data_IF_732504810589
#
_entry.id   IF_732504810589
#
_cell.length_a   1.000
_cell.length_b   1.000
_cell.length_c   1.000
_cell.angle_alpha   90.00
_cell.angle_beta   90.00
_cell.angle_gamma   90.00
#
_symmetry.space_group_name_H-M   'P 1'
#
loop_
_entity.id
_entity.type
_entity.pdbx_description
1 polymer ?
#
# COMPACT_ATOMS: atom_id res chain seq x y z
N UNK A 1 1.82 10.02 1.49
CA UNK A 1 0.54 9.47 1.69
C UNK A 1 0.48 8.35 2.15
N UNK A 2 1.80 7.45 2.30
CA UNK A 2 1.68 6.22 2.97
C UNK A 2 2.38 6.52 4.33
N UNK A 3 3.06 7.65 4.49
CA UNK A 3 3.24 8.26 6.19
C UNK A 3 2.41 8.71 6.97
N UNK A 4 2.42 8.21 8.04
CA UNK A 4 1.24 8.42 9.39
C UNK A 4 1.76 10.00 9.93
N UNK A 5 2.14 10.76 9.62
CA UNK A 5 2.57 12.16 9.97
C UNK A 5 3.84 12.60 9.41
N UNK A 6 3.97 13.82 9.34
CA UNK A 6 4.75 14.75 8.24
C UNK A 6 6.26 14.38 8.90
N UNK A 7 6.78 12.79 8.86
CA UNK A 7 8.39 13.19 9.28
C UNK A 7 8.36 13.22 10.50
N UNK A 8 7.22 12.42 11.36
CA UNK A 8 7.46 12.18 12.85
C UNK A 8 7.26 11.14 13.09
N UNK A 9 7.55 10.43 14.24
CA UNK A 9 7.24 8.83 14.33
C UNK A 9 5.61 9.06 14.59
N UNK A 10 5.20 7.63 14.30
CA UNK A 10 3.58 7.67 13.94
C UNK A 10 3.08 7.43 15.65
N UNK A 11 1.87 8.48 15.68
CA UNK A 11 1.28 8.68 16.61
C UNK A 11 0.78 7.65 17.28
N UNK A 12 1.02 7.05 18.32
CA UNK A 12 0.14 5.88 18.79
C UNK A 12 -1.80 6.07 19.13
N UNK A 13 -1.79 7.45 19.22
CA UNK A 13 -3.19 7.56 19.94
C UNK A 13 -4.19 6.63 18.29
N UNK A 14 -3.20 7.53 16.83
CA UNK A 14 -4.26 6.74 15.57
C UNK A 14 -4.32 5.35 15.28
N UNK A 15 -3.64 4.35 16.19
CA UNK A 15 -3.50 3.11 16.58
C UNK A 15 -3.44 2.36 15.18
N UNK A 16 -2.48 2.60 14.17
CA UNK A 16 -2.60 2.62 13.00
C UNK A 16 -1.26 1.35 12.90
N UNK A 17 -1.64 0.39 12.02
CA UNK A 17 -0.85 -0.60 11.94
C UNK A 17 0.55 -0.32 10.92
N UNK A 18 1.86 -0.51 11.16
CA UNK A 18 2.97 -0.13 10.86
C UNK A 18 3.47 -1.56 9.73
N UNK A 19 3.82 -0.73 8.79
CA UNK A 19 4.50 -1.44 7.71
C UNK A 19 5.70 -2.63 8.92
N UNK A 20 5.65 -3.67 7.98
CA UNK A 20 6.97 -4.87 8.43
C UNK A 20 7.48 -4.98 7.42
N UNK A 21 9.04 -5.10 7.15
CA UNK A 21 9.99 -5.68 6.17
C UNK A 21 10.18 -6.88 6.13
N UNK A 22 10.91 -7.17 5.75
CA UNK A 22 11.84 -8.91 5.26
C UNK A 22 12.21 -9.30 6.51
N UNK A 23 12.97 -8.39 7.48
CA UNK A 23 13.98 -8.93 8.50
C UNK A 23 12.58 -9.17 9.64
N UNK A 24 11.52 -7.73 9.73
CA UNK A 24 10.64 -8.20 10.84
C UNK A 24 10.74 -6.88 11.35
N UNK A 25 11.48 -5.73 10.42
CA UNK A 25 11.15 -4.67 11.35
C UNK A 25 10.06 -3.71 11.56
N UNK A 26 9.96 -3.10 12.29
CA UNK A 26 8.16 -2.26 12.04
C UNK A 26 8.76 -0.73 11.65
N UNK A 27 8.14 -0.20 10.77
CA UNK A 27 8.03 1.02 10.33
C UNK A 27 7.63 1.72 11.08
N UNK A 28 8.59 3.27 11.58
CA UNK A 28 8.08 3.80 12.36
C UNK A 28 7.67 5.03 11.99
N UNK A 29 7.25 5.09 10.63
CA UNK A 29 6.44 6.38 9.78
C UNK A 29 5.70 5.95 8.43
N UNK A 30 5.91 4.76 8.34
CA UNK A 30 5.25 3.99 7.14
C UNK A 30 3.96 2.80 7.81
N UNK A 31 2.57 3.45 7.01
CA UNK A 31 1.40 2.45 7.40
C UNK A 31 1.52 1.36 6.73
N UNK A 32 0.77 0.06 7.73
CA UNK A 32 0.45 -0.72 6.17
C UNK A 32 -0.81 -0.25 5.39
N UNK A 33 -0.93 -0.47 4.20
CA UNK A 33 -2.07 -0.03 3.68
C UNK A 33 -3.47 -0.76 3.57
N UNK A 34 -3.31 -1.98 4.39
CA UNK A 34 -4.44 -3.04 4.98
C UNK A 34 -4.89 -2.43 6.11
N UNK A 35 -4.28 -1.82 6.38
CA UNK A 35 -4.69 -0.88 7.70
C UNK A 35 -6.38 0.06 7.54
N UNK A 36 -7.39 -0.23 7.98
CA UNK A 36 -8.55 0.18 7.94
C UNK A 36 -8.93 1.41 8.67
N UNK A 37 -8.10 1.72 9.63
CA UNK A 37 -8.62 2.95 10.70
C UNK A 37 -7.61 4.14 9.62
N UNK A 38 -6.89 3.86 8.61
CA UNK A 38 -5.78 4.34 7.99
C UNK A 38 -6.14 4.48 6.62
N UNK A 39 -6.88 3.60 6.03
CA UNK A 39 -7.37 4.08 5.16
C UNK A 39 -9.21 5.03 4.93
N UNK A 40 -9.92 4.90 6.03
CA UNK A 40 -10.90 5.80 6.42
C UNK A 40 -9.86 7.11 6.65
N UNK A 41 -8.80 7.04 7.55
CA UNK A 41 -8.12 8.36 7.71
C UNK A 41 -7.89 9.08 6.17
N UNK A 42 -7.09 8.18 5.51
CA UNK A 42 -6.64 9.32 4.12
C UNK A 42 -7.84 9.33 3.41
N UNK A 43 -8.30 8.54 3.46
CA UNK A 43 -9.84 9.05 2.53
C UNK A 43 -10.53 10.01 3.12
N UNK A 44 -10.98 9.84 4.30
CA UNK A 44 -11.53 11.05 4.76
C UNK A 44 -10.52 13.05 4.47
N UNK A 45 -8.59 12.53 4.79
CA UNK A 45 -8.38 13.48 4.07
C UNK A 45 -8.44 14.11 2.57
N UNK A 46 -8.04 12.97 1.77
CA UNK A 46 -8.98 13.30 0.30
C UNK A 46 -10.35 13.97 0.26
N UNK A 47 -11.16 13.36 1.33
CA UNK A 47 -12.80 13.93 0.95
C UNK A 47 -13.08 15.52 1.25
N UNK A 48 -11.59 16.19 2.45
CA UNK A 48 -11.54 17.30 2.88
C UNK A 48 -11.23 18.02 1.94
N UNK A 49 -10.16 18.05 1.23
CA UNK A 49 -9.68 18.50 -0.04
C UNK A 49 -10.11 18.72 -1.31
N UNK A 50 -10.99 17.66 -1.19
CA UNK A 50 -12.33 17.30 -2.80
C UNK A 50 -13.17 18.65 -2.66
N UNK A 51 -13.57 18.90 -1.41
CA UNK A 51 -14.72 20.14 -1.04
C UNK A 51 -14.04 21.03 -1.08
N UNK A 52 -12.67 21.38 -1.42
CA UNK A 52 -12.56 22.55 -1.77
C UNK A 52 -12.40 23.34 -3.59
N UNK A 53 -12.83 21.99 -4.02
CA UNK A 53 -13.10 21.65 -5.40
C UNK A 53 -11.57 22.16 -6.96
N UNK A 54 -10.60 21.46 -6.13
CA UNK A 54 -9.69 21.65 -7.17
C UNK A 54 -10.09 20.88 -8.41
N UNK A 55 -9.00 21.25 -9.16
CA UNK A 55 -9.15 20.63 -10.72
C UNK A 55 -8.22 19.21 -10.72
N UNK A 56 -7.41 18.85 -9.67
CA UNK A 56 -6.74 17.75 -9.65
C UNK A 56 -6.46 17.69 -7.94
N UNK A 57 -6.18 16.32 -7.39
CA UNK A 57 -5.60 15.92 -6.23
C UNK A 57 -4.85 15.28 -6.45
N UNK A 58 -3.82 15.26 -6.52
CA UNK A 58 -2.24 13.80 -6.42
C UNK A 58 -2.12 13.45 -5.22
N UNK A 59 -1.91 12.14 -5.62
CA UNK A 59 -1.59 10.88 -5.02
C UNK A 59 -0.09 10.66 -4.58
N UNK A 60 0.63 11.25 -4.07
CA UNK A 60 1.93 11.32 -4.52
C UNK A 60 2.91 9.83 -4.76
N UNK A 61 4.03 9.55 -4.98
CA UNK A 61 5.03 8.66 -5.17
C UNK A 61 4.96 7.79 -4.24
N UNK A 62 5.33 8.24 -2.69
CA UNK A 62 5.27 7.33 -2.01
C UNK A 62 3.93 6.19 -1.55
N UNK A 63 3.13 6.79 -2.47
CA UNK A 63 1.89 5.67 -2.52
C UNK A 63 2.77 4.17 -3.13
N UNK A 64 2.77 3.54 -1.93
CA UNK A 64 3.77 2.51 -2.52
C UNK A 64 4.47 1.39 -1.18
N UNK A 65 4.71 0.27 -1.61
CA UNK A 65 4.80 -0.72 -0.37
C UNK A 65 6.57 -1.40 0.02
N UNK A 66 7.30 -0.59 -1.09
CA UNK A 66 8.74 -0.67 -0.61
C UNK A 66 9.14 1.01 0.08
N UNK A 67 10.18 1.20 0.96
CA UNK A 67 9.68 2.43 1.86
C UNK A 67 11.49 2.88 1.93
N UNK A 68 11.06 3.51 2.94
CA UNK A 68 12.50 4.54 3.50
C UNK A 68 12.74 3.40 4.80
N UNK A 69 14.31 4.14 4.81
CA UNK A 69 14.86 3.67 6.03
C UNK A 69 13.92 3.78 7.53
N UNK A 70 14.01 3.43 8.23
CA UNK A 70 14.96 2.18 8.71
C UNK A 70 14.49 0.82 8.16
N UNK A 71 13.08 0.62 6.99
CA UNK A 71 12.82 -0.77 6.71
C UNK A 71 14.24 -1.34 5.31
N UNK A 72 14.73 -2.36 5.72
CA UNK A 72 14.91 -3.14 4.89
C UNK A 72 14.45 -3.49 3.09
N UNK A 73 14.39 -3.80 2.17
CA UNK A 73 14.01 -3.98 0.92
C UNK A 73 12.24 -4.36 1.40
N UNK A 74 11.58 -3.81 0.20
CA UNK A 74 10.33 -4.67 0.41
C UNK A 74 9.20 -4.56 1.95
N UNK A 75 8.20 -4.75 1.41
CA UNK A 75 6.96 -4.32 2.22
C UNK A 75 5.29 -4.91 1.59
N UNK A 76 4.96 -5.10 2.47
CA UNK A 76 4.62 -4.99 3.97
C UNK A 76 4.34 -6.90 4.20
N UNK A 77 4.99 -7.49 5.10
CA UNK A 77 5.03 -8.66 5.61
C UNK A 77 5.09 -8.62 7.14
N UNK A 78 3.74 -8.09 7.33
CA UNK A 78 2.58 -7.59 8.47
C UNK A 78 1.94 -9.06 8.63
N UNK A 79 1.55 -9.68 10.11
CA UNK A 79 0.30 -10.46 10.29
C UNK A 79 -0.67 -10.37 9.41
N UNK A 80 -1.34 -9.85 8.63
CA UNK A 80 -2.52 -9.21 7.90
C UNK A 80 -2.14 -9.95 6.55
N UNK A 81 -0.94 -9.71 6.45
CA UNK A 81 -0.11 -9.55 4.72
C UNK A 81 0.10 -10.88 4.84
N UNK A 82 0.85 -11.77 5.79
CA UNK A 82 1.21 -13.20 6.00
C UNK A 82 0.05 -14.27 5.79
N UNK A 83 -1.41 -13.44 6.63
CA UNK A 83 -2.85 -14.30 6.90
C UNK A 83 -2.88 -14.37 5.32
N UNK A 84 -3.35 -13.19 4.63
CA UNK A 84 -3.86 -13.58 3.33
C UNK A 84 -2.82 -14.38 2.50
N UNK A 85 -1.53 -13.88 3.14
CA UNK A 85 -0.55 -15.14 1.98
C UNK A 85 -0.99 -16.52 2.20
N UNK A 86 -0.66 -16.99 3.06
CA UNK A 86 -0.97 -18.24 4.04
C UNK A 86 -2.54 -18.64 3.20
N UNK A 87 -3.38 -17.96 3.30
CA UNK A 87 -4.67 -18.21 2.69
C UNK A 87 -4.98 -18.73 1.08
N UNK A 88 -3.82 -17.74 0.60
CA UNK A 88 -3.77 -18.59 -1.08
C UNK A 88 -2.39 -19.37 -1.47
N UNK A 89 -1.32 -19.44 -0.47
CA UNK A 89 -0.82 -20.54 -0.14
C UNK A 89 -1.45 -22.11 0.18
N UNK A 90 -3.18 -22.04 0.22
CA UNK A 90 -3.78 -22.65 1.28
C UNK A 90 -3.18 -23.87 2.21
N UNK A 91 -2.36 -23.14 2.73
CA UNK A 91 -1.37 -23.31 4.31
C UNK A 91 -0.93 -22.47 5.11
N UNK A 92 -0.75 -22.96 6.54
CA UNK A 92 -0.02 -21.61 7.00
C UNK A 92 1.39 -21.53 6.72
N UNK A 93 2.12 -20.12 7.07
CA UNK A 93 2.95 -19.96 6.24
C UNK A 93 3.70 -19.23 7.02
N UNK A 94 4.99 -19.30 7.88
CA UNK A 94 5.87 -18.23 8.41
C UNK A 94 6.65 -17.12 7.55
N UNK A 95 6.90 -16.11 8.40
CA UNK A 95 7.13 -14.87 7.23
C UNK A 95 8.34 -15.78 6.58
N UNK A 96 9.24 -16.63 7.19
CA UNK A 96 10.55 -16.93 6.69
C UNK A 96 10.32 -17.88 6.01
N UNK A 97 9.43 -18.79 6.18
CA UNK A 97 9.18 -19.56 5.13
C UNK A 97 8.39 -19.28 3.63
N UNK A 98 7.84 -18.15 3.55
CA UNK A 98 7.26 -17.18 2.87
C UNK A 98 8.27 -16.31 1.59
N UNK A 99 9.35 -15.65 2.56
CA UNK A 99 10.29 -15.34 2.00
C UNK A 99 11.42 -16.16 1.60
N UNK A 100 11.58 -17.22 1.79
CA UNK A 100 12.42 -17.84 0.68
C UNK A 100 12.13 -18.27 -0.34
N UNK A 101 10.89 -18.28 -0.71
CA UNK A 101 10.44 -18.58 -1.93
C UNK A 101 10.00 -17.53 -2.31
N UNK A 102 9.86 -16.43 -2.12
CA UNK A 102 9.45 -14.96 -2.59
C UNK A 102 11.16 -14.49 -3.52
N UNK A 103 12.29 -14.88 -2.65
CA UNK A 103 13.22 -14.36 -2.66
C UNK A 103 13.99 -15.60 -3.73
N UNK A 104 13.93 -16.22 -3.72
CA UNK A 104 14.74 -17.88 -4.23
C UNK A 104 14.87 -17.04 -5.45
N UNK A 105 16.29 -17.63 -5.44
CA UNK A 105 17.06 -17.11 -7.08
C UNK A 105 16.38 -18.35 -8.34
N UNK A 106 16.81 -18.00 -9.31
CA UNK A 106 16.33 -19.05 -10.38
C UNK A 106 14.89 -18.72 -10.64
N UNK A 107 14.31 -19.46 -11.19
CA UNK A 107 12.68 -19.93 -11.84
C UNK A 107 11.74 -19.65 -10.51
N UNK A 108 11.73 -18.08 -10.70
CA UNK A 108 10.29 -18.00 -9.84
C UNK A 108 9.44 -19.01 -8.98
N UNK A 109 9.56 -18.84 -7.91
CA UNK A 109 8.67 -19.63 -6.80
C UNK A 109 7.00 -19.10 -6.94
N UNK A 110 5.86 -20.38 -6.78
CA UNK A 110 4.87 -19.28 -6.54
C UNK A 110 4.27 -18.62 -5.60
N UNK A 111 5.04 -18.46 -4.74
CA UNK A 111 5.02 -17.53 -3.80
C UNK A 111 5.17 -16.58 -3.98
N UNK A 112 6.27 -16.20 -4.84
CA UNK A 112 6.26 -14.87 -4.88
C UNK A 112 5.52 -14.17 -6.21
N UNK A 113 4.41 -15.28 -6.58
CA UNK A 113 3.33 -14.59 -7.21
C UNK A 113 2.03 -14.45 -6.60
N UNK A 114 2.07 -14.89 -5.22
CA UNK A 114 0.97 -14.69 -4.11
C UNK A 114 1.48 -13.34 -3.89
N UNK A 115 2.79 -12.74 -3.43
CA UNK A 115 3.19 -11.98 -2.50
C UNK A 115 2.81 -10.41 -3.71
N UNK A 116 3.01 -10.72 -5.27
CA UNK A 116 2.75 -10.12 -6.22
C UNK A 116 1.13 -9.37 -6.11
N UNK A 117 0.82 -10.53 -5.97
CA UNK A 117 -0.96 -10.10 -6.32
C UNK A 117 -1.34 -9.50 -4.71
N UNK A 118 -0.95 -10.17 -3.63
CA UNK A 118 -1.48 -9.57 -2.37
C UNK A 118 -1.00 -7.91 -2.06
N UNK A 119 0.21 -7.72 -2.56
CA UNK A 119 0.71 -6.69 -2.67
C UNK A 119 0.13 -5.21 -3.58
N UNK A 120 -0.35 -5.88 -5.01
CA UNK A 120 -1.13 -5.08 -5.99
C UNK A 120 -2.40 -4.92 -5.30
N UNK A 121 -3.35 -5.64 -4.73
CA UNK A 121 -4.91 -5.68 -4.18
C UNK A 121 -4.68 -4.82 -3.36
N UNK A 122 -3.55 -4.95 -2.21
CA UNK A 122 -3.41 -4.10 -0.93
C UNK A 122 -3.41 -2.67 -1.48
N UNK A 123 -2.59 -2.33 -2.39
CA UNK A 123 -2.76 -0.97 -3.19
C UNK A 123 -3.83 -0.42 -3.70
N UNK A 124 -4.43 -1.30 -4.57
CA UNK A 124 -5.80 -1.34 -5.24
C UNK A 124 -6.88 -0.85 -4.20
N UNK A 125 -6.92 -1.74 -3.20
CA UNK A 125 -7.68 -1.35 -1.84
C UNK A 125 -7.52 -0.03 -1.49
N UNK A 126 -6.37 0.53 -1.31
CA UNK A 126 -6.22 1.74 -0.63
C UNK A 126 -6.48 3.15 -1.62
N UNK A 127 -6.41 2.49 -3.26
CA UNK A 127 -6.40 3.84 -4.03
C UNK A 127 -8.04 3.84 -4.82
N UNK A 128 -8.70 2.64 -4.28
CA UNK A 128 -10.55 2.63 -4.17
C UNK A 128 -10.98 3.48 -3.26
N UNK A 129 -10.77 3.64 -1.69
CA UNK A 129 -10.88 4.21 -1.00
C UNK A 129 -10.76 5.60 -0.88
N UNK A 130 -9.49 6.26 -1.27
CA UNK A 130 -9.28 7.54 -2.01
C UNK A 130 -9.96 8.10 -3.23
N UNK A 131 -10.14 6.85 -4.35
CA UNK A 131 -11.14 7.71 -5.49
C UNK A 131 -12.18 7.76 -4.69
N UNK A 132 -12.86 7.10 -4.30
CA UNK A 132 -14.61 6.72 -3.81
C UNK A 132 -14.94 7.83 -3.29
N UNK A 133 -13.59 8.34 -1.96
CA UNK A 133 -13.98 9.41 -1.21
C UNK A 133 -13.83 10.71 -1.76
N UNK A 134 -12.77 10.50 -2.74
CA UNK A 134 -12.69 12.52 -3.85
C UNK A 134 -14.08 12.41 -4.77
N UNK A 135 -14.77 11.58 -5.40
CA UNK A 135 -15.88 11.56 -5.85
C UNK A 135 -17.40 11.55 -5.02
N UNK A 136 -17.14 10.83 -3.92
CA UNK A 136 -18.58 11.31 -3.44
C UNK A 136 -18.32 13.02 -2.71
N UNK A 137 -17.03 13.67 -2.42
CA UNK A 137 -17.27 14.89 -1.65
C UNK A 137 -17.25 16.31 -2.98
N UNK A 138 -16.47 15.68 -4.62
CA UNK A 138 -16.06 16.67 -5.56
C UNK A 138 -16.62 15.39 -6.72
N UNK A 139 -17.71 16.08 -7.20
CA UNK A 139 -17.85 15.48 -8.83
C UNK A 139 -16.99 16.03 -10.09
N UNK A 140 -16.21 17.27 -9.59
CA UNK A 140 -15.14 17.90 -10.71
C UNK A 140 -13.99 17.44 -10.27
N UNK A 141 -13.65 17.05 -9.36
CA UNK A 141 -12.14 16.83 -8.71
C UNK A 141 -11.75 15.71 -9.77
N UNK A 142 -10.54 15.88 -10.32
CA UNK A 142 -9.91 14.76 -10.63
C UNK A 142 -8.48 13.88 -9.76
N UNK A 143 -8.44 12.77 -9.75
CA UNK A 143 -7.22 12.44 -8.85
C UNK A 143 -6.25 11.86 -9.82
N UNK A 144 -5.15 12.19 -9.45
CA UNK A 144 -4.01 12.09 -10.27
C UNK A 144 -2.99 11.07 -9.77
N UNK A 145 -2.11 10.17 -10.11
CA UNK A 145 -1.22 9.52 -9.42
C UNK A 145 0.66 9.71 -9.75
N UNK A 146 1.02 10.72 -8.88
CA UNK A 146 2.84 10.20 -9.30
C UNK A 146 3.41 9.01 -9.12
N UNK A 147 4.35 8.94 -9.56
CA UNK A 147 5.29 7.91 -9.67
C UNK A 147 6.13 7.97 -10.34
N UNK A 148 7.61 7.10 -9.41
CA UNK A 148 8.61 7.09 -9.77
C UNK A 148 9.18 5.97 -10.67
N UNK A 149 10.12 5.53 -10.40
CA UNK A 149 10.53 4.42 -11.55
C UNK A 149 10.15 2.95 -11.91
N UNK A 150 9.37 2.67 -12.96
CA UNK A 150 8.75 1.88 -13.32
C UNK A 150 9.45 0.44 -12.47
N UNK A 151 10.66 -0.24 -13.18
CA UNK A 151 10.94 -0.84 -12.69
C UNK A 151 11.13 -1.67 -11.16
N UNK A 152 11.57 -0.63 -10.11
CA UNK A 152 11.48 -0.72 -9.13
C UNK A 152 10.20 -0.65 -8.57
N UNK A 153 8.70 -0.47 -9.01
CA UNK A 153 7.59 -0.28 -8.62
C UNK A 153 6.98 -1.63 -9.03
N UNK A 154 7.55 -2.36 -10.30
CA UNK A 154 7.22 -3.45 -10.23
C UNK A 154 7.61 -4.54 -10.08
N UNK A 155 8.21 -4.16 -9.18
CA UNK A 155 9.20 -5.33 -8.09
C UNK A 155 8.08 -5.72 -7.05
N UNK A 156 7.04 -4.73 -6.63
CA UNK A 156 5.90 -4.72 -5.35
C UNK A 156 5.01 -5.07 -6.22
N UNK A 157 4.66 -5.54 -7.37
CA UNK A 157 3.33 -5.76 -8.57
C UNK A 157 2.54 -4.78 -8.53
N UNK A 158 3.14 -3.46 -9.23
CA UNK A 158 2.26 -2.18 -8.82
C UNK A 158 1.57 -2.59 -10.44
N UNK A 159 0.52 -2.15 -10.56
CA UNK A 159 -0.15 -2.08 -11.96
C UNK A 159 -0.77 -0.89 -11.46
N UNK A 160 -0.23 0.21 -13.05
CA UNK A 160 -0.65 1.88 -13.05
C UNK A 160 -1.90 1.27 -13.66
N UNK A 161 -2.16 0.91 -14.38
CA UNK A 161 -3.52 1.00 -15.35
C UNK A 161 -4.22 0.54 -14.47
N UNK A 162 -4.46 -0.58 -13.44
CA UNK A 162 -5.51 -0.75 -12.34
C UNK A 162 -5.28 0.37 -10.85
N UNK A 163 -3.62 0.80 -11.14
CA UNK A 163 -4.33 1.77 -9.59
C UNK A 163 -5.15 3.45 -10.22
N UNK A 164 -4.43 3.74 -11.64
CA UNK A 164 -5.35 4.91 -12.07
C UNK A 164 -7.16 4.57 -12.43
N UNK A 165 -7.46 3.18 -12.79
CA UNK A 165 -8.95 2.88 -13.09
C UNK A 165 -9.45 2.98 -11.50
N UNK A 166 -8.77 2.81 -10.38
CA UNK A 166 -9.28 2.50 -8.89
C UNK A 166 -9.13 4.05 -8.48
N UNK A 167 -8.47 4.65 -8.38
CA UNK A 167 -8.21 6.09 -8.54
C UNK A 167 -9.66 6.75 -9.24
N UNK A 168 -10.30 6.76 -10.76
CA UNK A 168 -10.53 7.31 -11.50
C UNK A 168 -12.37 6.50 -11.29
N UNK A 169 -12.30 5.62 -10.70
CA UNK A 169 -13.77 4.78 -10.67
C UNK A 169 -14.80 4.98 -9.71
N UNK A 170 -14.06 5.87 -8.62
CA UNK A 170 -15.12 5.93 -7.36
C UNK A 170 -15.57 6.80 -7.55
#
# INVERSE_FOLDING_TARGET
VMHADLGKRMDPALDFRPMVDVEGNEAALCVCPLCEKWQRHIAGLYARYAQLEPSILWVEDDFRLHNHAPLVWGGCFCEEHMRLSSERAGKALTREEFLRGVLRPGPPHPYRKIWLDVSRETMLSAARAIGQAVRQASATTKVGLMSSVPHVHAAEGRDWHALLRALAAG
#
